data_IF_929078672642
#
_entry.id   IF_929078672642
#
_cell.length_a   1.000
_cell.length_b   1.000
_cell.length_c   1.000
_cell.angle_alpha   90.00
_cell.angle_beta   90.00
_cell.angle_gamma   90.00
#
_symmetry.space_group_name_H-M   'P 1'
#
loop_
_entity.id
_entity.type
_entity.pdbx_description
1 polymer ?
#
# COMPACT_ATOMS: atom_id res chain seq x y z
N UNK A 1 -14.68 24.70 36.70
CA UNK A 1 -15.03 23.87 35.74
C UNK A 1 -15.27 24.59 34.49
N UNK A 2 -15.02 23.50 33.53
CA UNK A 2 -14.52 24.24 31.38
C UNK A 2 -16.07 23.92 31.10
N UNK A 3 -16.50 25.47 30.44
CA UNK A 3 -17.99 25.63 29.53
C UNK A 3 -17.20 25.10 28.67
N UNK A 4 -18.62 24.46 28.15
CA UNK A 4 -18.49 23.84 26.09
C UNK A 4 -19.02 25.21 25.57
N UNK A 5 -17.65 25.76 24.62
CA UNK A 5 -18.00 26.84 23.67
C UNK A 5 -18.11 25.73 22.46
N UNK A 6 -19.52 25.99 22.01
CA UNK A 6 -20.23 25.71 20.54
C UNK A 6 -19.35 25.98 19.24
N UNK A 7 -19.16 25.04 18.34
CA UNK A 7 -18.49 25.31 16.70
C UNK A 7 -19.42 25.37 16.29
N UNK A 8 -20.35 26.11 15.42
CA UNK A 8 -20.49 26.61 14.71
C UNK A 8 -20.52 26.26 13.53
N UNK A 9 -21.34 25.38 12.36
CA UNK A 9 -21.77 25.64 11.16
C UNK A 9 -20.68 25.51 10.24
N UNK A 10 -20.82 24.19 9.24
CA UNK A 10 -20.78 24.97 7.51
C UNK A 10 -21.31 23.57 7.08
N UNK A 11 -22.59 22.86 6.91
CA UNK A 11 -23.61 22.15 5.86
C UNK A 11 -23.86 22.93 4.67
N UNK A 12 -22.97 22.91 4.03
CA UNK A 12 -23.44 23.18 2.53
C UNK A 12 -24.56 22.24 2.28
N UNK A 13 -25.89 22.52 1.93
CA UNK A 13 -26.79 22.21 1.24
C UNK A 13 -26.38 21.91 -0.45
N UNK A 14 -26.71 20.67 -0.81
CA UNK A 14 -26.46 20.46 -1.99
C UNK A 14 -27.92 20.63 -2.71
N UNK A 15 -28.18 21.47 -3.77
CA UNK A 15 -29.41 21.29 -4.45
C UNK A 15 -29.66 20.37 -5.37
N UNK A 16 -30.74 19.46 -5.09
CA UNK A 16 -31.15 18.16 -5.71
C UNK A 16 -31.74 18.70 -6.94
N UNK A 17 -31.95 19.64 -7.94
CA UNK A 17 -32.54 19.68 -9.08
C UNK A 17 -32.32 18.52 -9.84
N UNK A 18 -33.16 17.87 -10.20
CA UNK A 18 -33.50 16.75 -10.76
C UNK A 18 -32.16 16.84 -12.31
N UNK A 19 -31.23 16.22 -11.97
CA UNK A 19 -30.29 15.91 -13.09
C UNK A 19 -30.43 14.33 -13.70
N UNK A 20 -31.56 14.45 -15.01
CA UNK A 20 -31.35 13.77 -15.89
C UNK A 20 -30.16 12.88 -16.39
N UNK A 21 -29.67 12.15 -15.86
CA UNK A 21 -28.30 11.37 -15.81
C UNK A 21 -28.41 10.76 -17.36
N UNK A 22 -29.61 10.24 -18.07
CA UNK A 22 -29.69 9.37 -19.19
C UNK A 22 -29.70 10.26 -20.58
N UNK A 23 -29.76 11.78 -20.61
CA UNK A 23 -29.37 12.78 -22.03
C UNK A 23 -28.12 12.72 -22.41
N UNK A 24 -27.23 12.25 -21.73
CA UNK A 24 -26.09 11.80 -22.34
C UNK A 24 -25.44 11.21 -23.35
N UNK A 25 -26.33 10.95 -23.75
CA UNK A 25 -26.27 9.98 -25.26
C UNK A 25 -25.98 10.75 -26.37
N UNK A 26 -24.99 11.37 -27.62
CA UNK A 26 -24.47 11.62 -28.35
C UNK A 26 -24.95 12.40 -29.04
N UNK A 27 -24.26 13.82 -29.10
CA UNK A 27 -23.76 14.65 -29.77
C UNK A 27 -22.54 14.63 -29.85
N UNK A 28 -22.12 14.42 -31.09
CA UNK A 28 -21.32 14.10 -32.11
C UNK A 28 -20.27 15.54 -31.82
N UNK A 29 -19.12 15.13 -30.76
CA UNK A 29 -18.37 15.93 -30.83
C UNK A 29 -17.29 15.91 -31.92
N UNK A 30 -17.33 16.77 -33.09
CA UNK A 30 -16.18 16.97 -34.03
C UNK A 30 -14.95 16.52 -33.31
N UNK A 31 -13.94 15.78 -34.16
CA UNK A 31 -12.78 15.53 -33.61
C UNK A 31 -11.65 16.73 -33.19
N UNK A 32 -11.20 16.76 -32.02
CA UNK A 32 -10.64 17.83 -31.41
C UNK A 32 -9.13 17.02 -31.52
N UNK A 33 -8.11 17.27 -32.86
CA UNK A 33 -6.81 16.51 -33.27
C UNK A 33 -6.47 16.51 -31.21
N UNK A 34 -6.48 14.95 -31.02
CA UNK A 34 -5.61 15.14 -29.58
C UNK A 34 -4.20 15.38 -29.70
N UNK A 35 -3.81 16.44 -29.11
CA UNK A 35 -2.60 16.44 -29.07
C UNK A 35 -1.60 16.01 -28.10
N UNK A 36 -0.82 15.16 -29.20
CA UNK A 36 -0.03 13.70 -28.65
C UNK A 36 0.54 14.70 -27.32
N UNK A 37 0.47 14.13 -26.08
CA UNK A 37 1.29 14.03 -25.15
C UNK A 37 2.66 13.27 -25.41
N UNK A 38 3.34 14.10 -25.77
CA UNK A 38 4.94 13.64 -26.31
C UNK A 38 5.56 13.46 -24.98
N UNK A 39 5.68 11.86 -24.78
CA UNK A 39 6.00 11.64 -23.40
C UNK A 39 7.54 11.59 -23.92
N UNK A 40 8.02 12.45 -22.89
CA UNK A 40 9.32 13.06 -22.77
C UNK A 40 10.11 12.04 -21.54
N UNK A 41 11.22 11.97 -22.32
CA UNK A 41 12.45 10.98 -21.17
C UNK A 41 12.82 12.29 -20.22
N UNK A 42 12.64 11.90 -18.73
CA UNK A 42 13.04 12.97 -17.75
C UNK A 42 14.66 13.18 -17.85
N UNK A 43 15.64 14.38 -17.87
CA UNK A 43 16.73 14.04 -17.76
C UNK A 43 17.45 13.29 -16.99
N UNK A 44 18.58 12.98 -17.49
CA UNK A 44 19.70 11.66 -16.72
C UNK A 44 20.54 13.09 -16.26
N UNK A 45 20.36 12.38 -15.04
CA UNK A 45 21.31 13.56 -13.93
C UNK A 45 22.51 12.84 -13.34
N UNK A 46 23.53 12.96 -13.35
CA UNK A 46 24.87 12.44 -12.80
C UNK A 46 24.60 12.25 -11.24
N UNK A 47 25.55 11.15 -11.04
CA UNK A 47 25.66 10.88 -9.42
C UNK A 47 25.87 12.45 -8.70
N UNK A 48 27.02 12.88 -9.31
CA UNK A 48 27.51 13.37 -8.32
C UNK A 48 26.59 15.39 -8.56
N UNK A 49 26.08 15.21 -9.40
CA UNK A 49 24.62 16.59 -9.45
C UNK A 49 23.98 16.00 -8.39
N UNK A 50 23.24 15.15 -8.64
CA UNK A 50 22.84 14.84 -7.16
C UNK A 50 23.01 14.81 -5.92
N UNK A 51 24.46 14.55 -5.38
CA UNK A 51 24.67 15.12 -4.22
C UNK A 51 24.78 16.25 -4.23
N UNK A 52 25.10 17.33 -5.08
CA UNK A 52 25.34 18.48 -4.97
C UNK A 52 23.94 19.15 -4.72
N UNK A 53 22.79 18.49 -5.66
CA UNK A 53 21.52 18.64 -4.80
C UNK A 53 21.10 18.27 -3.43
N UNK A 54 21.14 17.54 -3.39
CA UNK A 54 21.04 17.12 -1.79
C UNK A 54 22.13 17.82 -0.62
N UNK A 55 22.59 18.11 -0.99
CA UNK A 55 23.95 19.51 -0.14
C UNK A 55 23.14 20.80 -0.09
N UNK A 56 22.49 21.26 -0.83
CA UNK A 56 22.02 22.23 -0.51
C UNK A 56 20.67 22.53 -0.19
N UNK A 57 20.03 21.22 0.08
CA UNK A 57 18.64 21.01 1.08
C UNK A 57 18.75 21.49 2.73
N UNK A 58 17.67 21.60 3.15
CA UNK A 58 17.85 22.29 4.31
C UNK A 58 17.90 20.79 5.22
N UNK A 59 17.92 20.91 6.77
CA UNK A 59 18.08 19.68 7.51
C UNK A 59 16.97 18.90 7.67
N UNK A 60 15.88 19.54 7.66
CA UNK A 60 14.13 18.43 7.28
C UNK A 60 14.14 18.28 5.96
N UNK A 61 14.76 18.81 4.90
CA UNK A 61 14.56 18.25 3.70
C UNK A 61 15.44 16.65 3.54
N UNK A 62 16.50 16.98 3.74
CA UNK A 62 17.84 16.03 4.02
C UNK A 62 17.19 14.90 4.90
N UNK A 63 16.65 15.07 6.00
CA UNK A 63 15.79 14.17 6.59
C UNK A 63 14.95 13.39 5.91
N UNK A 64 13.71 14.09 5.27
CA UNK A 64 12.86 13.30 4.22
C UNK A 64 13.22 12.88 3.06
N UNK A 65 14.70 13.02 2.66
CA UNK A 65 15.28 12.62 1.67
C UNK A 65 16.00 11.42 1.67
N UNK A 66 16.67 11.18 3.16
CA UNK A 66 17.97 10.21 3.59
C UNK A 66 16.48 8.97 4.24
N UNK A 67 15.37 9.25 4.87
CA UNK A 67 14.56 8.67 5.80
C UNK A 67 13.19 8.24 5.45
N UNK A 68 12.97 8.75 3.83
CA UNK A 68 11.72 8.10 3.20
C UNK A 68 12.74 6.12 3.09
N UNK A 69 12.10 5.32 3.76
CA UNK A 69 12.25 3.92 3.87
C UNK A 69 11.50 3.84 3.20
N UNK A 70 11.97 3.02 2.07
CA UNK A 70 11.06 2.46 0.80
C UNK A 70 10.62 1.66 1.05
N UNK A 71 8.88 1.61 1.62
CA UNK A 71 8.39 0.09 2.05
C UNK A 71 7.70 -0.19 1.12
N UNK A 72 8.30 -1.45 0.84
CA UNK A 72 7.90 -2.63 -0.01
C UNK A 72 6.59 -3.15 0.45
N UNK A 73 5.29 -2.69 -0.40
CA UNK A 73 4.52 -3.74 -0.45
C UNK A 73 4.45 -5.03 -0.83
N UNK A 74 4.33 -6.03 0.23
CA UNK A 74 4.99 -7.37 -0.10
C UNK A 74 3.17 -7.88 0.30
N UNK A 75 3.04 -8.32 -0.80
CA UNK A 75 1.62 -9.25 -1.09
C UNK A 75 1.84 -10.47 -0.54
N UNK A 76 1.52 -11.14 0.23
CA UNK A 76 1.65 -12.38 0.15
C UNK A 76 -0.12 -12.59 -0.43
N UNK A 77 0.20 -13.61 -1.52
CA UNK A 77 -1.50 -14.26 -1.92
C UNK A 77 -1.87 -15.02 -2.15
N UNK A 78 -1.35 -16.52 -1.91
CA UNK A 78 -1.20 -17.83 -1.87
C UNK A 78 -1.94 -18.28 -0.25
N UNK A 79 -2.42 -19.12 -0.17
CA UNK A 79 -3.10 -19.96 0.97
C UNK A 79 -2.70 -21.09 1.46
N UNK A 80 -2.54 -21.57 2.33
CA UNK A 80 -1.69 -22.84 2.63
C UNK A 80 -2.95 -23.79 1.89
N UNK A 81 -3.85 -23.73 2.11
CA UNK A 81 -4.97 -24.98 1.67
C UNK A 81 -5.15 -24.79 0.32
N UNK A 82 -4.57 -23.98 -0.75
CA UNK A 82 -4.26 -23.93 -1.92
C UNK A 82 -3.43 -24.16 -2.42
N UNK A 83 -2.03 -23.40 -2.31
CA UNK A 83 -0.81 -23.55 -2.21
C UNK A 83 -0.13 -23.75 -1.46
N UNK A 84 0.33 -24.56 -0.69
CA UNK A 84 1.09 -24.39 0.22
C UNK A 84 2.85 -24.32 0.60
N UNK A 85 3.05 -24.77 -0.87
CA UNK A 85 4.63 -24.87 -1.40
C UNK A 85 4.80 -23.12 -1.49
N UNK A 86 3.81 -22.56 -2.24
CA UNK A 86 4.00 -21.01 -2.59
C UNK A 86 3.62 -20.30 -1.84
N UNK A 87 2.89 -20.77 -0.59
CA UNK A 87 2.61 -19.91 0.88
C UNK A 87 4.09 -19.54 1.93
N UNK A 88 4.47 -21.07 2.15
CA UNK A 88 5.75 -21.37 2.67
C UNK A 88 7.35 -20.28 2.16
N UNK A 89 6.78 -20.48 0.47
CA UNK A 89 8.52 -19.55 -0.15
C UNK A 89 8.35 -18.60 0.08
N UNK A 90 6.93 -17.88 -0.19
CA UNK A 90 6.72 -16.40 0.07
C UNK A 90 7.14 -16.10 1.66
N UNK A 91 6.67 -16.83 2.58
CA UNK A 91 6.86 -16.20 3.87
C UNK A 91 8.25 -16.19 4.49
N UNK A 92 8.95 -17.22 3.92
CA UNK A 92 10.66 -17.09 4.08
C UNK A 92 11.31 -16.06 3.27
N UNK A 93 11.07 -16.24 1.98
CA UNK A 93 11.02 -14.72 1.06
C UNK A 93 11.08 -13.62 1.55
N UNK A 94 9.81 -13.53 2.37
CA UNK A 94 9.51 -11.73 2.50
C UNK A 94 9.70 -11.42 4.26
N UNK A 95 10.53 -12.39 4.70
CA UNK A 95 10.81 -12.68 6.64
C UNK A 95 11.67 -12.78 6.99
N UNK A 96 12.43 -13.70 6.24
CA UNK A 96 13.81 -14.12 6.54
C UNK A 96 14.99 -13.36 6.34
N UNK A 97 16.16 -12.80 6.78
CA UNK A 97 17.06 -12.76 6.11
C UNK A 97 17.97 -13.62 5.45
N UNK A 98 18.21 -12.99 4.17
CA UNK A 98 19.05 -13.99 3.39
C UNK A 98 19.89 -13.33 2.14
N UNK A 99 21.41 -13.59 2.22
CA UNK A 99 22.24 -13.39 1.47
C UNK A 99 22.47 -13.69 -0.14
N UNK A 100 22.28 -15.16 -0.15
CA UNK A 100 22.37 -15.57 -1.04
C UNK A 100 21.01 -16.80 -1.28
N UNK A 101 20.20 -16.43 -2.47
CA UNK A 101 19.02 -16.85 -2.54
C UNK A 101 18.85 -18.18 -2.96
N UNK A 102 19.68 -18.57 -4.26
CA UNK A 102 19.74 -20.15 -4.47
C UNK A 102 20.37 -20.93 -3.50
N UNK A 103 21.44 -20.25 -2.57
CA UNK A 103 22.11 -21.33 -1.94
C UNK A 103 21.30 -22.01 -0.68
N UNK A 104 20.38 -20.62 -0.09
CA UNK A 104 20.06 -20.71 1.23
C UNK A 104 18.18 -21.14 1.11
N UNK A 105 17.64 -20.58 0.28
CA UNK A 105 16.29 -20.62 0.05
C UNK A 105 16.19 -21.83 -0.72
N UNK A 106 15.98 -22.08 -2.53
CA UNK A 106 15.97 -22.43 -3.66
C UNK A 106 16.69 -24.20 -3.39
N UNK A 107 17.92 -24.56 -2.84
CA UNK A 107 17.96 -25.83 -2.98
C UNK A 107 17.08 -26.53 -1.60
N UNK A 108 16.51 -25.91 -0.87
CA UNK A 108 16.00 -26.10 0.68
C UNK A 108 14.66 -26.20 0.77
N UNK A 109 13.92 -27.70 1.77
CA UNK A 109 13.08 -27.51 2.16
C UNK A 109 11.96 -25.93 2.56
N UNK A 110 11.10 -25.18 1.85
CA UNK A 110 10.46 -24.07 2.19
C UNK A 110 9.52 -24.15 3.45
N UNK A 111 8.45 -24.96 3.93
CA UNK A 111 8.25 -25.81 4.71
C UNK A 111 8.53 -25.92 6.02
N UNK A 112 9.69 -26.67 5.97
CA UNK A 112 10.74 -27.12 7.01
C UNK A 112 11.55 -25.67 7.54
N UNK A 113 11.90 -24.42 6.66
CA UNK A 113 12.68 -23.55 6.49
C UNK A 113 11.66 -22.43 7.37
N UNK A 114 10.38 -22.45 7.08
CA UNK A 114 9.66 -21.66 7.74
C UNK A 114 9.48 -22.14 9.00
N UNK A 115 9.34 -23.21 9.33
CA UNK A 115 9.16 -23.46 10.57
C UNK A 115 9.91 -23.60 11.75
N UNK A 116 11.32 -23.97 11.09
CA UNK A 116 12.35 -23.76 11.75
C UNK A 116 12.53 -22.26 12.11
N UNK A 117 12.55 -21.66 11.86
CA UNK A 117 12.57 -19.87 11.56
C UNK A 117 11.08 -19.10 12.11
N UNK A 118 10.12 -19.78 12.68
CA UNK A 118 8.75 -19.42 12.66
C UNK A 118 8.52 -18.21 13.39
N UNK A 119 9.43 -17.98 14.18
CA UNK A 119 9.78 -17.24 15.80
C UNK A 119 10.27 -15.75 14.81
N UNK A 120 10.82 -15.89 14.20
CA UNK A 120 11.84 -14.55 13.84
C UNK A 120 10.73 -14.06 12.32
N UNK A 121 10.16 -15.07 11.94
CA UNK A 121 9.31 -14.15 10.74
C UNK A 121 7.95 -14.09 10.99
N UNK A 122 7.23 -14.12 12.21
CA UNK A 122 6.42 -13.97 13.04
C UNK A 122 6.69 -12.18 13.79
N UNK A 123 7.80 -12.12 14.32
CA UNK A 123 8.34 -10.68 14.63
C UNK A 123 8.57 -10.30 13.23
N UNK A 124 9.24 -10.64 12.68
CA UNK A 124 9.93 -9.24 11.51
C UNK A 124 8.53 -8.58 10.73
N UNK A 125 7.35 -10.29 10.51
CA UNK A 125 5.78 -9.96 10.16
C UNK A 125 4.91 -8.38 10.45
N UNK A 126 5.55 -9.46 12.16
CA UNK A 126 4.45 -7.61 13.12
C UNK A 126 4.82 -6.33 13.13
N UNK A 127 6.34 -5.98 12.10
CA UNK A 127 6.72 -5.17 11.92
C UNK A 127 5.76 -4.01 10.83
N UNK A 128 5.13 -4.78 10.02
CA UNK A 128 4.92 -4.55 8.81
C UNK A 128 3.40 -4.42 8.98
N UNK A 129 2.53 -5.29 9.58
CA UNK A 129 1.26 -5.39 10.09
C UNK A 129 0.73 -4.16 10.86
N UNK A 130 0.51 -3.22 10.22
CA UNK A 130 -0.43 -2.38 10.74
C UNK A 130 -1.56 -2.23 11.62
N UNK A 131 -2.49 -3.19 10.90
CA UNK A 131 -3.73 -3.86 11.23
C UNK A 131 -3.65 -5.40 12.02
N UNK A 132 -3.47 -5.66 13.13
CA UNK A 132 -3.43 -6.79 13.67
C UNK A 132 -4.40 -7.79 12.57
N UNK A 133 -4.34 -9.12 12.48
CA UNK A 133 -5.21 -9.83 11.67
C UNK A 133 -6.91 -10.00 12.29
N UNK A 134 -6.39 -10.66 13.99
CA UNK A 134 -7.81 -10.10 14.66
C UNK A 134 -8.80 -9.15 14.92
N UNK A 135 -8.66 -7.55 14.32
CA UNK A 135 -8.95 -6.83 14.14
C UNK A 135 -9.74 -6.64 13.01
N UNK A 136 -8.88 -7.09 11.48
CA UNK A 136 -9.54 -7.08 10.60
C UNK A 136 -10.80 -7.94 10.55
N UNK A 137 -10.74 -9.17 11.17
CA UNK A 137 -11.73 -10.97 11.43
C UNK A 137 -12.44 -10.04 12.13
N UNK A 138 -12.65 -9.28 13.09
CA UNK A 138 -13.64 -9.35 14.43
C UNK A 138 -14.41 -8.03 13.42
N UNK A 139 -14.06 -6.79 12.56
CA UNK A 139 -14.10 -6.20 11.92
C UNK A 139 -15.45 -6.33 10.66
N UNK A 140 -15.06 -7.52 10.15
CA UNK A 140 -15.82 -8.66 9.35
C UNK A 140 -17.20 -9.05 9.88
N UNK A 141 -16.60 -9.87 11.16
CA UNK A 141 -18.25 -10.57 11.48
C UNK A 141 -19.27 -9.65 12.55
N UNK A 142 -18.08 -8.73 12.60
CA UNK A 142 -19.30 -7.06 13.46
C UNK A 142 -19.91 -6.52 12.28
N UNK A 143 -19.55 -6.45 11.01
CA UNK A 143 -20.30 -6.18 9.87
C UNK A 143 -21.41 -6.95 8.94
N UNK A 144 -20.99 -8.53 9.45
CA UNK A 144 -21.77 -9.48 9.24
C UNK A 144 -23.05 -9.49 9.91
N UNK A 145 -22.37 -9.45 10.83
CA UNK A 145 -23.69 -9.57 11.92
C UNK A 145 -24.43 -8.21 12.03
N UNK A 146 -24.11 -7.00 11.58
CA UNK A 146 -25.05 -5.61 11.38
C UNK A 146 -26.01 -6.15 10.27
N UNK A 147 -25.53 -6.91 9.21
CA UNK A 147 -26.91 -7.15 8.07
C UNK A 147 -27.73 -8.10 8.83
N UNK A 148 -28.06 -8.88 9.81
CA UNK A 148 -28.72 -10.29 9.91
C UNK A 148 -29.74 -9.66 11.18
N UNK A 149 -29.13 -8.01 11.43
CA UNK A 149 -30.26 -7.44 12.32
C UNK A 149 -31.10 -6.56 11.86
N UNK A 150 -31.39 -6.02 10.61
CA UNK A 150 -32.30 -4.77 9.66
C UNK A 150 -33.69 -6.28 8.97
#
# INVERSE_FOLDING_TARGET
MYNEETDDYFSKQINLENVDILEQTGKDKAKKEKSIQRIVLPNIITKDQVYQMINELNDDQKDIVMHKKRKIIRYYGYKVETDPINYYREHVLLFLPFTNKESEIEKTNYEKLFYDNFSTIEKNKSQYCIIKDNCLENALKDAENVQWRN
#
